data_IF_428336864794
#
_entry.id   IF_428336864794
#
_cell.length_a   1.000
_cell.length_b   1.000
_cell.length_c   1.000
_cell.angle_alpha   90.00
_cell.angle_beta   90.00
_cell.angle_gamma   90.00
#
_symmetry.space_group_name_H-M   'P 1'
#
loop_
_entity.id
_entity.type
_entity.pdbx_description
1 polymer ?
#
# COMPACT_ATOMS: atom_id res chain seq x y z
N UNK A 1 26.19 -74.64 6.53
CA UNK A 1 26.57 -74.33 7.55
C UNK A 1 26.01 -73.07 7.46
N UNK A 2 25.10 -72.20 6.44
CA UNK A 2 24.71 -71.21 5.82
C UNK A 2 23.05 -70.57 5.62
N UNK A 3 22.15 -72.12 6.55
CA UNK A 3 20.92 -71.88 6.86
C UNK A 3 20.46 -71.32 7.81
N UNK A 4 21.12 -71.48 8.81
CA UNK A 4 20.55 -70.77 10.62
C UNK A 4 20.82 -69.35 10.49
N UNK A 5 21.70 -68.66 9.58
CA UNK A 5 22.27 -67.04 9.53
C UNK A 5 20.45 -66.29 9.65
N UNK A 6 19.98 -67.02 7.99
CA UNK A 6 19.00 -66.25 7.59
C UNK A 6 17.86 -66.31 8.52
N UNK A 7 17.54 -67.36 9.56
CA UNK A 7 16.42 -67.38 9.65
C UNK A 7 16.51 -66.54 10.89
N UNK A 8 17.68 -66.40 11.64
CA UNK A 8 17.72 -65.26 13.00
C UNK A 8 17.43 -63.63 12.50
N UNK A 9 17.86 -63.40 10.78
CA UNK A 9 17.66 -61.69 10.90
C UNK A 9 16.48 -61.87 10.14
N UNK A 10 15.53 -62.96 10.18
CA UNK A 10 13.93 -62.41 9.77
C UNK A 10 13.21 -62.28 10.99
N UNK A 11 13.41 -63.25 12.40
CA UNK A 11 13.07 -62.74 13.47
C UNK A 11 12.79 -61.06 14.14
N UNK A 12 14.07 -60.60 13.77
CA UNK A 12 14.43 -59.13 13.70
C UNK A 12 13.45 -58.08 13.45
N UNK A 13 13.33 -58.62 11.86
CA UNK A 13 12.48 -57.64 11.05
C UNK A 13 10.95 -57.70 11.53
N UNK A 14 10.30 -58.52 11.55
CA UNK A 14 9.07 -59.13 12.02
C UNK A 14 8.91 -58.20 13.31
N UNK A 15 9.83 -58.21 14.50
CA UNK A 15 9.76 -57.28 15.48
C UNK A 15 10.08 -56.05 15.05
N UNK A 16 10.75 -55.94 14.24
CA UNK A 16 10.75 -54.56 14.33
C UNK A 16 9.68 -53.47 13.36
N UNK A 17 9.21 -54.84 12.50
CA UNK A 17 7.65 -53.84 12.12
C UNK A 17 6.83 -54.12 12.95
N UNK A 18 6.47 -55.04 14.24
CA UNK A 18 5.56 -54.84 14.95
C UNK A 18 5.82 -53.63 15.89
N UNK A 19 6.99 -53.00 15.83
CA UNK A 19 6.97 -52.42 17.13
C UNK A 19 6.98 -50.75 16.58
N UNK A 20 6.97 -50.61 15.08
CA UNK A 20 6.34 -49.56 14.23
C UNK A 20 4.91 -49.41 13.87
N UNK A 21 4.57 -50.74 13.75
CA UNK A 21 3.13 -50.58 13.92
C UNK A 21 2.76 -49.94 15.42
N UNK A 22 3.12 -50.22 16.32
CA UNK A 22 2.64 -49.70 17.43
C UNK A 22 2.98 -48.41 17.95
N UNK A 23 4.04 -48.03 17.01
CA UNK A 23 4.26 -46.56 17.31
C UNK A 23 3.36 -45.71 16.21
N UNK A 24 3.08 -46.41 15.20
CA UNK A 24 2.23 -45.35 14.50
C UNK A 24 0.65 -45.70 15.10
N UNK A 25 0.38 -46.78 15.74
CA UNK A 25 -0.59 -47.01 16.18
C UNK A 25 -1.16 -45.84 17.27
N UNK A 26 -0.02 -45.53 18.17
CA UNK A 26 -0.13 -44.32 19.20
C UNK A 26 -0.02 -43.16 19.06
N UNK A 27 0.39 -43.03 17.69
CA UNK A 27 0.25 -41.42 17.00
C UNK A 27 -1.15 -41.40 16.46
N UNK A 28 -2.06 -41.84 16.23
CA UNK A 28 -3.44 -41.95 15.91
C UNK A 28 -4.40 -41.58 17.20
N UNK A 29 -3.97 -42.10 18.43
CA UNK A 29 -4.74 -41.77 19.29
C UNK A 29 -4.58 -40.70 20.31
N UNK A 30 -3.58 -39.56 19.80
CA UNK A 30 -3.97 -38.54 20.22
C UNK A 30 -5.07 -37.66 20.30
N UNK A 31 -6.11 -37.54 21.13
CA UNK A 31 -7.36 -37.09 21.17
C UNK A 31 -7.53 -35.66 21.02
N UNK A 32 -8.09 -35.73 19.53
CA UNK A 32 -8.43 -33.97 19.05
C UNK A 32 -8.78 -33.34 20.05
N UNK A 33 -7.96 -32.49 21.08
CA UNK A 33 -8.68 -31.60 21.95
C UNK A 33 -9.43 -30.39 21.18
N UNK A 34 -11.23 -31.16 20.50
CA UNK A 34 -11.81 -29.79 19.75
C UNK A 34 -12.12 -28.99 20.92
N UNK A 35 -11.61 -27.86 20.94
CA UNK A 35 -11.75 -26.30 21.67
C UNK A 35 -13.13 -26.42 20.83
N UNK A 36 -14.11 -26.65 22.33
CA UNK A 36 -15.38 -26.10 22.83
C UNK A 36 -15.74 -25.10 22.98
N UNK A 37 -15.80 -24.08 21.91
CA UNK A 37 -15.85 -22.94 21.34
C UNK A 37 -17.25 -22.64 22.51
N UNK A 38 -17.10 -22.18 23.46
CA UNK A 38 -18.17 -22.13 24.58
C UNK A 38 -18.65 -20.49 23.75
N UNK A 39 -19.90 -20.55 23.24
CA UNK A 39 -20.64 -19.81 22.83
C UNK A 39 -21.59 -19.47 23.57
N UNK A 40 -20.69 -17.92 24.01
CA UNK A 40 -21.34 -17.02 24.92
C UNK A 40 -22.60 -16.48 24.59
N UNK A 41 -23.79 -17.32 24.70
CA UNK A 41 -24.97 -16.03 23.89
C UNK A 41 -25.21 -14.88 25.14
N UNK A 42 -24.40 -13.77 24.38
CA UNK A 42 -24.89 -12.55 24.83
C UNK A 42 -26.42 -12.35 24.42
N UNK A 43 -27.19 -12.19 25.14
CA UNK A 43 -28.40 -11.65 24.81
C UNK A 43 -28.59 -10.03 24.42
N UNK A 44 -28.83 -10.27 23.51
CA UNK A 44 -28.71 -9.12 22.67
C UNK A 44 -29.85 -8.14 23.32
N UNK A 45 -29.47 -7.61 24.37
CA UNK A 45 -30.39 -6.69 25.22
C UNK A 45 -30.00 -5.32 24.45
N UNK A 46 -30.93 -4.93 23.55
CA UNK A 46 -30.37 -3.90 22.69
C UNK A 46 -30.35 -2.22 23.24
N UNK A 47 -29.42 -2.34 24.29
CA UNK A 47 -28.96 -1.10 24.33
C UNK A 47 -27.86 -0.51 23.25
N UNK A 48 -28.92 0.32 22.70
CA UNK A 48 -28.07 1.87 22.16
C UNK A 48 -27.32 2.27 22.98
N UNK A 49 -26.26 1.65 22.72
CA UNK A 49 -25.19 2.64 23.73
C UNK A 49 -24.74 3.69 22.39
N UNK A 50 -25.52 4.86 22.70
CA UNK A 50 -24.75 6.19 21.73
C UNK A 50 -23.78 6.58 22.15
N UNK A 51 -22.60 5.63 21.68
CA UNK A 51 -21.67 6.39 21.68
C UNK A 51 -21.50 7.85 20.95
N UNK A 52 -21.29 8.63 22.34
CA UNK A 52 -20.79 9.65 22.12
C UNK A 52 -19.54 9.63 21.06
N UNK A 53 -19.83 10.79 19.95
CA UNK A 53 -18.37 10.55 18.90
C UNK A 53 -17.11 11.47 19.94
N UNK A 54 -16.25 10.69 19.94
CA UNK A 54 -15.01 10.90 20.28
C UNK A 54 -14.44 11.59 19.20
N UNK A 55 -14.16 13.08 19.02
CA UNK A 55 -13.77 13.23 17.85
C UNK A 55 -12.51 13.80 18.44
N UNK A 56 -11.76 13.15 18.30
CA UNK A 56 -10.02 13.61 18.65
C UNK A 56 -9.33 14.53 17.68
N UNK A 57 -9.74 15.62 18.29
CA UNK A 57 -8.37 16.72 17.32
C UNK A 57 -7.31 16.69 17.82
N UNK A 58 -6.32 15.69 16.66
CA UNK A 58 -4.79 15.69 17.44
C UNK A 58 -4.67 16.75 15.97
N UNK A 59 -4.26 17.98 17.70
CA UNK A 59 -3.71 19.30 16.86
C UNK A 59 -1.92 18.99 16.72
N UNK A 60 -1.46 17.67 16.38
CA UNK A 60 -0.31 17.86 15.81
C UNK A 60 0.18 18.38 15.36
N UNK A 61 1.16 19.52 15.32
CA UNK A 61 1.17 20.25 14.24
C UNK A 61 2.51 18.55 13.74
N UNK A 62 1.93 17.99 12.54
CA UNK A 62 2.90 17.00 11.91
C UNK A 62 4.12 17.70 11.50
N UNK A 63 5.40 17.35 12.00
CA UNK A 63 6.67 17.92 11.83
C UNK A 63 7.05 17.04 10.69
N UNK A 64 7.00 18.18 9.53
CA UNK A 64 7.45 18.13 7.87
C UNK A 64 8.87 17.69 7.89
N UNK A 65 8.96 16.39 7.79
CA UNK A 65 10.19 15.61 7.81
C UNK A 65 11.36 15.73 6.75
N UNK A 66 10.66 16.13 5.81
CA UNK A 66 11.13 16.93 4.15
C UNK A 66 11.29 17.85 3.65
N UNK A 67 11.62 18.55 3.93
CA UNK A 67 11.86 20.02 1.93
C UNK A 67 10.65 19.43 1.29
N UNK A 68 9.53 20.09 1.16
CA UNK A 68 8.30 19.86 0.64
C UNK A 68 8.34 21.12 -0.99
N UNK A 69 8.20 20.93 -1.66
CA UNK A 69 8.09 21.65 -2.99
C UNK A 69 6.66 21.83 -3.22
N UNK A 70 5.88 22.76 -3.08
CA UNK A 70 4.19 22.98 -3.78
C UNK A 70 4.07 24.03 -4.57
N UNK A 71 3.26 23.36 -6.10
CA UNK A 71 2.90 24.13 -6.43
C UNK A 71 1.41 24.16 -6.38
N UNK A 72 0.22 25.55 -6.23
CA UNK A 72 -0.69 25.78 -5.48
C UNK A 72 -1.44 26.17 -6.39
N UNK A 73 -2.73 26.52 -6.61
CA UNK A 73 -4.19 27.13 -7.37
C UNK A 73 -3.10 28.57 -7.88
N UNK A 74 -2.83 29.36 -7.94
CA UNK A 74 -3.06 31.16 -8.62
C UNK A 74 -1.33 30.77 -9.09
N UNK A 75 -0.40 29.89 -8.84
CA UNK A 75 0.76 29.44 -9.34
C UNK A 75 0.67 28.20 -10.11
N UNK A 76 0.14 27.40 -10.49
CA UNK A 76 -0.32 26.21 -11.37
C UNK A 76 -1.09 27.48 -12.61
N UNK A 77 -2.19 28.40 -12.37
CA UNK A 77 -2.88 28.74 -13.27
C UNK A 77 -1.76 29.68 -14.05
N UNK A 78 -0.90 30.31 -13.79
CA UNK A 78 0.21 31.12 -14.14
C UNK A 78 1.30 30.52 -14.58
N UNK A 79 1.41 29.00 -14.79
CA UNK A 79 2.55 28.32 -15.78
C UNK A 79 1.73 27.97 -16.58
N UNK A 80 0.29 28.62 -17.27
CA UNK A 80 0.12 28.17 -18.65
C UNK A 80 0.65 27.00 -19.84
N UNK A 81 0.35 25.45 -18.68
CA UNK A 81 0.93 24.17 -19.22
C UNK A 81 -0.43 23.42 -18.98
N UNK A 82 -0.66 22.53 -19.77
CA UNK A 82 -1.57 21.68 -19.91
C UNK A 82 -1.63 20.33 -18.58
N UNK A 83 -0.66 19.70 -18.43
CA UNK A 83 -0.15 18.13 -18.23
C UNK A 83 0.31 18.56 -16.66
N UNK A 84 0.15 17.52 -15.34
CA UNK A 84 1.30 17.54 -14.65
C UNK A 84 2.33 17.58 -14.79
N UNK A 85 2.69 16.53 -15.60
CA UNK A 85 4.12 16.50 -16.31
C UNK A 85 5.05 17.61 -16.15
N UNK A 86 4.03 18.80 -17.17
CA UNK A 86 4.42 20.28 -17.65
C UNK A 86 4.83 20.80 -16.58
N UNK A 87 3.64 20.86 -15.52
CA UNK A 87 4.06 21.33 -14.12
C UNK A 87 5.39 20.90 -13.57
N UNK A 88 5.39 19.62 -13.15
CA UNK A 88 6.61 19.23 -12.50
C UNK A 88 8.17 19.79 -13.05
N UNK A 89 8.12 20.34 -14.18
CA UNK A 89 9.32 20.77 -14.86
C UNK A 89 9.68 22.30 -13.64
N UNK A 90 8.93 22.87 -13.27
CA UNK A 90 9.27 23.94 -12.71
C UNK A 90 9.89 22.99 -11.14
N UNK A 91 9.86 21.98 -10.95
CA UNK A 91 10.18 21.71 -9.29
C UNK A 91 11.88 21.35 -9.40
N UNK A 92 12.77 21.36 -8.93
CA UNK A 92 14.12 21.40 -8.51
C UNK A 92 14.00 19.99 -8.39
N UNK A 93 15.45 19.07 -9.35
CA UNK A 93 15.98 17.84 -9.06
C UNK A 93 14.80 17.47 -9.74
N UNK A 94 14.00 17.47 -10.68
CA UNK A 94 12.55 16.76 -11.16
C UNK A 94 13.24 17.19 -12.88
N UNK A 95 13.38 16.04 -13.45
CA UNK A 95 13.50 15.46 -14.83
C UNK A 95 12.38 14.84 -15.64
N UNK A 96 11.79 15.10 -16.46
CA UNK A 96 10.27 14.65 -17.64
C UNK A 96 11.29 14.10 -18.36
N UNK A 97 10.90 12.50 -18.87
CA UNK A 97 11.28 11.73 -19.92
C UNK A 97 10.26 11.85 -20.41
N UNK A 98 10.28 12.15 -21.72
CA UNK A 98 8.60 12.20 -22.74
C UNK A 98 9.23 10.98 -23.71
N UNK A 99 8.69 10.27 -24.07
CA UNK A 99 8.55 9.13 -25.02
C UNK A 99 7.16 9.50 -26.30
N UNK A 100 7.47 10.66 -27.02
CA UNK A 100 6.73 10.34 -27.53
C UNK A 100 5.36 11.14 -28.31
N UNK A 101 6.11 12.92 -27.56
CA UNK A 101 5.45 14.03 -27.82
C UNK A 101 3.80 14.12 -27.16
N UNK A 102 2.87 14.70 -28.00
CA UNK A 102 1.79 14.62 -28.02
C UNK A 102 0.81 13.07 -28.06
N UNK A 103 0.55 12.79 -26.65
CA UNK A 103 0.16 11.57 -26.28
C UNK A 103 0.67 10.72 -25.77
N UNK A 104 2.34 10.88 -25.90
CA UNK A 104 3.37 9.85 -25.33
C UNK A 104 3.47 9.69 -23.96
N UNK A 105 3.80 8.81 -23.64
CA UNK A 105 4.59 8.71 -22.05
C UNK A 105 5.12 9.57 -21.40
N UNK A 106 4.81 10.18 -20.47
CA UNK A 106 5.46 11.06 -19.68
C UNK A 106 5.97 10.68 -18.28
N UNK A 107 7.16 9.84 -18.07
CA UNK A 107 7.82 9.69 -17.26
C UNK A 107 8.51 11.25 -16.02
N UNK A 108 8.31 10.86 -15.09
CA UNK A 108 9.08 11.55 -13.63
C UNK A 108 10.15 10.61 -13.32
N UNK A 109 11.68 11.30 -13.52
CA UNK A 109 12.39 11.19 -12.75
C UNK A 109 13.34 12.03 -11.81
N UNK A 110 13.17 11.57 -10.09
CA UNK A 110 13.79 12.69 -9.15
C UNK A 110 15.22 12.41 -8.85
N UNK A 111 15.97 13.10 -8.98
CA UNK A 111 17.40 13.41 -8.42
C UNK A 111 18.44 11.88 -9.02
N UNK A 112 17.78 12.06 -10.16
CA UNK A 112 18.68 10.43 -10.62
C UNK A 112 18.27 9.20 -10.67
N UNK A 113 17.08 8.70 -9.38
CA UNK A 113 16.44 8.08 -8.87
C UNK A 113 16.10 6.97 -9.91
N UNK A 114 15.59 7.63 -11.11
CA UNK A 114 14.93 7.04 -11.54
C UNK A 114 13.45 6.61 -11.36
N UNK A 115 12.45 6.35 -12.44
CA UNK A 115 11.15 6.75 -12.36
C UNK A 115 10.70 5.55 -11.12
N UNK A 116 10.96 4.28 -10.88
CA UNK A 116 10.64 3.14 -10.37
C UNK A 116 10.65 3.45 -9.01
N UNK A 117 11.62 4.71 -8.28
CA UNK A 117 11.39 5.02 -6.84
C UNK A 117 10.43 6.21 -6.20
N UNK A 118 9.30 6.81 -7.49
CA UNK A 118 8.84 7.73 -7.36
C UNK A 118 7.04 7.37 -7.04
N UNK A 119 6.98 7.80 -5.51
CA UNK A 119 5.37 7.16 -5.50
C UNK A 119 4.84 7.94 -5.97
N UNK A 120 4.26 8.19 -6.31
CA UNK A 120 2.28 8.78 -7.17
C UNK A 120 0.94 8.92 -6.51
N UNK A 121 0.86 9.94 -5.98
CA UNK A 121 -0.50 9.72 -5.67
C UNK A 121 -1.54 10.54 -5.99
N UNK A 122 -2.55 10.37 -6.01
CA UNK A 122 -3.83 10.94 -6.60
C UNK A 122 -5.12 11.10 -5.96
N UNK A 123 -5.36 12.13 -4.81
CA UNK A 123 -6.17 12.80 -3.82
C UNK A 123 -6.10 11.82 -2.82
N UNK A 124 -4.51 11.25 -2.36
CA UNK A 124 -4.48 10.09 -1.65
C UNK A 124 -4.14 8.44 -1.94
N UNK A 125 -5.17 8.47 -3.16
CA UNK A 125 -4.54 6.71 -3.66
C UNK A 125 -3.58 6.58 -4.35
N UNK A 126 -2.74 5.42 -4.13
CA UNK A 126 -1.28 5.24 -4.70
C UNK A 126 -2.05 5.29 -6.42
N UNK A 127 -1.26 5.52 -7.37
CA UNK A 127 -1.31 5.23 -9.36
C UNK A 127 -0.15 4.43 -9.58
N UNK A 128 -0.18 3.44 -9.66
CA UNK A 128 1.19 2.29 -10.25
C UNK A 128 0.36 1.74 -11.59
N UNK A 129 1.14 1.65 -12.64
CA UNK A 129 1.24 0.53 -13.38
C UNK A 129 1.56 -0.94 -13.32
N UNK A 130 0.54 -1.87 -13.30
CA UNK A 130 0.88 -2.94 -12.71
C UNK A 130 1.75 -4.17 -13.44
N UNK A 131 1.97 -3.39 -14.16
CA UNK A 131 3.31 -3.86 -15.10
C UNK A 131 4.68 -3.79 -15.01
N UNK A 132 5.14 -2.26 -14.68
CA UNK A 132 6.46 -2.03 -14.22
C UNK A 132 6.26 -0.90 -12.91
N UNK A 133 5.05 -0.07 -12.58
CA UNK A 133 4.96 0.70 -11.50
C UNK A 133 5.32 1.83 -11.89
N UNK A 134 5.44 2.23 -13.34
CA UNK A 134 5.50 3.70 -13.45
C UNK A 134 4.36 4.65 -13.72
N UNK A 135 3.85 5.85 -13.67
CA UNK A 135 3.09 6.28 -13.89
C UNK A 135 3.22 7.38 -14.86
N UNK A 136 2.49 7.35 -16.09
CA UNK A 136 2.17 8.01 -17.07
C UNK A 136 1.77 9.60 -16.66
N UNK A 137 2.44 10.58 -16.00
CA UNK A 137 1.94 12.24 -15.59
C UNK A 137 1.83 12.60 -17.00
N UNK A 138 1.80 12.80 -17.88
CA UNK A 138 1.02 13.60 -19.22
C UNK A 138 -0.36 13.17 -19.19
N UNK A 139 -1.00 12.35 -18.96
CA UNK A 139 -2.47 11.92 -19.04
C UNK A 139 -3.45 12.86 -17.91
N UNK A 140 -2.89 13.46 -16.83
CA UNK A 140 -3.48 14.16 -15.78
C UNK A 140 -3.26 15.52 -16.78
N UNK A 141 -4.57 16.20 -16.47
CA UNK A 141 -4.79 17.69 -16.96
C UNK A 141 -4.57 18.54 -15.79
N UNK A 142 -4.01 19.82 -15.75
CA UNK A 142 -3.59 20.64 -15.14
C UNK A 142 -4.90 21.25 -14.30
N UNK A 143 -6.00 21.23 -15.29
CA UNK A 143 -7.21 22.12 -14.71
C UNK A 143 -8.32 21.83 -13.79
N UNK A 144 -7.81 20.45 -13.33
CA UNK A 144 -8.52 19.71 -12.16
C UNK A 144 -7.71 20.12 -10.86
N UNK A 145 -6.29 19.99 -11.06
CA UNK A 145 -5.62 20.35 -10.05
C UNK A 145 -5.98 21.55 -9.11
N UNK A 146 -6.00 21.35 -8.15
CA UNK A 146 -5.38 22.32 -6.93
C UNK A 146 -4.00 22.71 -6.26
N UNK A 147 -3.58 21.51 -5.95
CA UNK A 147 -2.35 21.64 -5.76
C UNK A 147 -1.23 20.12 -5.96
N UNK A 148 0.16 20.50 -6.45
CA UNK A 148 0.98 19.65 -6.76
C UNK A 148 2.05 19.88 -5.74
N UNK A 149 2.19 18.73 -5.05
CA UNK A 149 2.97 18.80 -3.93
C UNK A 149 4.28 17.64 -4.39
N UNK A 150 5.67 17.68 -3.97
CA UNK A 150 6.70 17.00 -4.16
C UNK A 150 7.44 16.86 -3.06
N UNK A 151 7.41 15.56 -2.36
CA UNK A 151 8.14 15.60 -1.16
C UNK A 151 9.35 14.44 -1.28
N UNK A 152 10.59 15.15 -0.81
CA UNK A 152 12.20 13.95 -1.20
C UNK A 152 12.08 13.42 0.49
N UNK A 153 11.50 12.07 0.18
CA UNK A 153 11.37 10.51 1.14
C UNK A 153 10.04 11.19 1.45
N UNK A 154 9.79 10.46 3.27
CA UNK A 154 8.20 10.95 3.52
C UNK A 154 7.39 11.53 3.92
N UNK A 155 6.47 12.03 3.59
CA UNK A 155 5.31 12.97 4.05
C UNK A 155 5.51 12.94 5.73
N UNK A 156 4.97 11.98 5.94
CA UNK A 156 4.56 12.05 7.08
C UNK A 156 5.30 10.88 7.82
N UNK A 157 5.59 10.66 9.41
CA UNK A 157 5.94 9.70 9.76
C UNK A 157 4.72 8.88 10.20
N UNK A 158 3.11 8.54 10.26
CA UNK A 158 2.50 7.94 10.97
C UNK A 158 1.51 7.35 9.93
N UNK A 159 0.87 8.49 9.16
CA UNK A 159 -0.12 7.95 7.96
C UNK A 159 0.11 7.98 6.83
N UNK A 160 0.41 6.80 5.99
CA UNK A 160 0.95 6.89 4.74
C UNK A 160 0.87 5.51 4.18
N UNK A 161 0.53 5.61 2.79
CA UNK A 161 0.57 4.15 1.88
C UNK A 161 2.23 3.60 2.09
N UNK A 162 2.22 2.38 2.35
CA UNK A 162 3.27 1.45 2.16
C UNK A 162 4.08 1.75 1.17
N UNK A 163 3.72 2.39 0.26
CA UNK A 163 4.53 2.73 -1.32
C UNK A 163 5.32 4.01 -0.89
N UNK A 164 4.67 4.82 -0.38
CA UNK A 164 5.46 6.33 0.20
C UNK A 164 6.50 6.18 1.19
N UNK A 165 6.54 4.62 1.86
CA UNK A 165 7.62 4.40 2.84
C UNK A 165 8.84 3.50 1.85
N UNK A 166 8.32 2.75 0.63
CA UNK A 166 9.37 2.24 0.02
C UNK A 166 9.89 3.02 -1.43
N UNK A 167 9.65 4.28 -1.15
CA UNK A 167 9.71 5.49 -2.55
C UNK A 167 10.72 6.77 -2.00
N UNK A 168 11.78 6.79 -3.08
CA UNK A 168 12.54 7.76 -2.62
C UNK A 168 12.02 8.79 -2.63
N UNK A 169 10.96 9.47 -3.02
CA UNK A 169 10.62 11.03 -3.59
C UNK A 169 8.99 10.02 -3.65
N UNK A 170 8.12 11.17 -3.75
CA UNK A 170 6.57 10.89 -3.34
C UNK A 170 6.13 12.18 -4.02
N UNK A 171 4.89 12.10 -5.06
CA UNK A 171 4.35 12.93 -5.77
C UNK A 171 2.89 12.81 -5.13
N UNK A 172 2.43 14.02 -4.72
CA UNK A 172 0.97 14.10 -4.18
C UNK A 172 0.53 15.37 -5.11
N UNK A 173 -0.84 14.87 -5.56
CA UNK A 173 -1.73 15.56 -6.60
C UNK A 173 -3.31 15.67 -5.97
N UNK A 174 -3.14 16.55 -5.81
CA UNK A 174 -5.03 16.97 -5.23
C UNK A 174 -6.30 17.46 -5.89
N UNK A 175 -6.88 17.56 -6.52
CA UNK A 175 -7.97 18.14 -7.15
C UNK A 175 -8.55 18.99 -6.57
N UNK A 176 -9.36 19.54 -7.30
CA UNK A 176 -10.11 21.26 -7.05
C UNK A 176 -11.53 20.41 -6.49
N UNK A 177 -11.48 20.88 -5.24
CA UNK A 177 -12.99 20.73 -4.42
C UNK A 177 -14.15 21.67 -5.37
N UNK A 178 -15.06 20.64 -5.53
CA UNK A 178 -16.09 21.25 -6.05
C UNK A 178 -16.60 22.47 -4.65
N UNK A 179 -16.94 23.53 -5.72
CA UNK A 179 -17.33 24.73 -5.29
C UNK A 179 -19.53 24.95 -5.56
N UNK A 180 -20.10 23.94 -4.59
CA UNK A 180 -21.46 23.78 -4.69
C UNK A 180 -22.34 25.56 -4.19
N UNK A 181 -22.42 26.36 -5.18
CA UNK A 181 -23.02 27.49 -4.71
C UNK A 181 -24.62 26.76 -5.17
N UNK A 182 -25.58 27.25 -3.53
CA UNK A 182 -26.28 27.08 -3.38
C UNK A 182 -27.12 27.63 -4.52
N UNK A 183 -28.06 26.95 -5.79
CA UNK A 183 -28.56 27.33 -6.65
C UNK A 183 -29.73 28.48 -6.06
N UNK A 184 -30.06 29.18 -5.96
CA UNK A 184 -30.78 29.97 -5.35
C UNK A 184 -32.32 29.84 -6.23
N UNK A 185 -33.00 29.43 -5.27
CA UNK A 185 -34.44 29.39 -5.84
C UNK A 185 -35.43 30.63 -6.77
N UNK A 186 -35.30 30.89 -7.92
CA UNK A 186 -35.62 32.26 -8.74
C UNK A 186 -37.06 32.38 -7.79
#
# INVERSE_FOLDING_TARGET
>A
MLSIQVHSYNKHYIHLRWILCLILSLFTTLPAISQSRVRHQTSLSDTLLKLKEVTIYSNRMQKKMSPVQILSGKELEKLNVYSVADALRYFSGVQIKDYGGIGGLKTVNIRSMGSHHVGVFYDGIELGNAQNGVVDLGRFSLDNMEVISLYNGQKSAIFQPAKDYSSASAIYMQTRKPLFKEIGRA
#
